data_IF_868150931825
#
_entry.id   IF_868150931825
#
_cell.length_a   1.000
_cell.length_b   1.000
_cell.length_c   1.000
_cell.angle_alpha   90.00
_cell.angle_beta   90.00
_cell.angle_gamma   90.00
#
_symmetry.space_group_name_H-M   'P 1'
#
loop_
_entity.id
_entity.type
_entity.pdbx_description
1 polymer ?
#
# COMPACT_ATOMS: atom_id res chain seq x y z
N UNK A 1 15.57 32.85 -1.53
CA UNK A 1 16.67 31.91 -1.78
C UNK A 1 15.56 30.55 -1.26
N UNK A 2 15.51 29.50 -2.06
CA UNK A 2 14.52 28.64 -1.62
C UNK A 2 14.87 27.44 -0.48
N UNK A 3 13.96 27.84 0.54
CA UNK A 3 13.36 26.18 1.02
C UNK A 3 13.37 24.81 0.44
N UNK A 4 14.64 24.12 -0.18
CA UNK A 4 14.12 23.16 -0.58
C UNK A 4 13.88 21.60 0.03
N UNK A 5 13.43 21.67 1.11
CA UNK A 5 13.63 20.56 2.01
C UNK A 5 12.48 20.13 2.61
N UNK A 6 11.50 20.55 2.42
CA UNK A 6 10.28 20.34 3.50
C UNK A 6 8.92 19.09 2.97
N UNK A 7 9.25 18.70 1.69
CA UNK A 7 7.95 18.07 1.24
C UNK A 7 8.41 16.87 0.81
N UNK A 8 9.26 16.16 0.90
CA UNK A 8 9.76 14.94 0.59
C UNK A 8 8.83 13.91 1.59
N UNK A 9 7.88 14.25 2.18
CA UNK A 9 7.28 13.48 3.22
C UNK A 9 5.16 12.69 2.51
N UNK A 10 5.26 12.95 1.42
CA UNK A 10 3.73 12.63 0.78
C UNK A 10 4.38 11.75 -0.44
N UNK A 11 5.21 11.00 -0.37
CA UNK A 11 5.15 9.85 -1.06
C UNK A 11 4.08 8.68 -0.02
N UNK A 12 3.20 9.10 -0.04
CA UNK A 12 1.87 8.35 -0.03
C UNK A 12 1.83 7.09 -0.92
N UNK A 13 2.46 6.23 0.04
CA UNK A 13 1.99 5.10 -0.23
C UNK A 13 1.23 4.36 -1.49
N UNK A 14 1.30 4.54 -2.51
CA UNK A 14 -0.22 4.23 -3.14
C UNK A 14 -0.48 2.77 -3.07
N UNK A 15 -1.64 2.07 -2.78
CA UNK A 15 -2.04 0.99 -2.07
C UNK A 15 -1.44 0.18 -3.74
N UNK A 16 -0.58 -0.76 -3.27
CA UNK A 16 -0.11 -1.80 -4.19
C UNK A 16 -1.03 -2.22 -5.36
N UNK A 17 -0.69 -2.62 -6.79
CA UNK A 17 -1.44 -3.17 -7.93
C UNK A 17 -1.24 -5.03 -7.23
N UNK A 18 -2.40 -5.64 -7.32
CA UNK A 18 -2.74 -6.77 -7.03
C UNK A 18 -2.01 -7.65 -8.15
N UNK A 19 -0.89 -8.47 -8.09
CA UNK A 19 0.09 -9.11 -8.95
C UNK A 19 -0.78 -10.37 -9.57
N UNK A 20 -1.62 -10.91 -8.98
CA UNK A 20 -2.42 -11.84 -9.85
C UNK A 20 -3.69 -11.37 -10.51
N UNK A 21 -3.85 -9.90 -10.65
CA UNK A 21 -5.14 -9.95 -11.57
C UNK A 21 -5.10 -8.28 -11.52
N UNK A 22 -4.46 -7.77 -11.32
CA UNK A 22 -4.26 -6.48 -11.77
C UNK A 22 -5.19 -5.20 -11.06
N UNK A 23 -5.63 -5.35 -10.47
CA UNK A 23 -6.48 -4.58 -9.39
C UNK A 23 -5.87 -3.44 -8.63
N UNK A 24 -6.56 -2.85 -8.13
CA UNK A 24 -5.25 -1.77 -6.71
C UNK A 24 -6.19 -2.39 -5.54
N UNK A 25 -5.25 -3.24 -4.58
CA UNK A 25 -5.36 -3.56 -3.10
C UNK A 25 -6.07 -2.50 -2.42
N UNK A 26 -6.76 -3.37 -1.50
CA UNK A 26 -7.37 -2.33 -0.70
C UNK A 26 -6.32 -2.41 0.65
N UNK A 27 -6.18 -1.37 1.09
CA UNK A 27 -5.61 -1.08 2.63
C UNK A 27 -6.84 -1.88 3.62
N UNK A 28 -6.68 -2.76 4.39
CA UNK A 28 -6.93 -2.91 5.46
C UNK A 28 -6.17 -2.29 6.94
N UNK A 29 -6.45 -1.72 7.35
CA UNK A 29 -5.72 -1.46 9.11
C UNK A 29 -5.62 -2.74 10.09
N UNK A 30 -5.18 -3.26 10.48
CA UNK A 30 -5.82 -3.98 11.88
C UNK A 30 -4.98 -3.49 12.87
N UNK A 31 -5.31 -2.81 14.25
CA UNK A 31 -4.49 -2.49 14.65
C UNK A 31 -3.74 -1.35 14.96
N UNK A 32 -2.01 -1.39 14.63
CA UNK A 32 -1.02 -0.85 14.39
C UNK A 32 -0.62 -1.61 12.75
N UNK A 33 -0.59 -2.53 12.35
CA UNK A 33 -0.57 -2.95 11.12
C UNK A 33 -1.46 -2.70 10.33
N UNK A 34 -0.98 -2.39 8.63
CA UNK A 34 -0.91 -1.98 7.65
C UNK A 34 -1.28 -3.50 6.99
N UNK A 35 -2.20 -4.12 6.42
CA UNK A 35 -2.41 -5.06 5.33
C UNK A 35 -2.59 -4.29 4.28
N UNK A 36 -1.98 -4.55 3.27
CA UNK A 36 -2.69 -4.71 1.38
C UNK A 36 -3.33 -6.10 1.16
N UNK A 37 -4.29 -6.00 0.81
CA UNK A 37 -5.40 -7.22 0.38
C UNK A 37 -5.89 -7.17 -1.11
N UNK A 38 -5.95 -7.91 -2.00
CA UNK A 38 -6.51 -7.54 -3.31
C UNK A 38 -8.31 -8.06 -2.74
N UNK A 39 -9.09 -7.12 -2.50
CA UNK A 39 -10.36 -7.56 -2.63
C UNK A 39 -11.52 -7.99 -3.93
N UNK A 40 -11.09 -8.46 -4.77
CA UNK A 40 -11.21 -8.99 -5.84
C UNK A 40 -11.10 -10.53 -5.79
N UNK A 41 -9.67 -10.98 -5.58
CA UNK A 41 -9.21 -11.97 -5.54
C UNK A 41 -8.52 -12.93 -3.98
N UNK A 42 -9.29 -12.09 -3.18
CA UNK A 42 -8.18 -12.30 -1.89
C UNK A 42 -6.82 -12.26 -1.87
N UNK A 43 -6.23 -12.21 -2.56
CA UNK A 43 -4.25 -12.12 -2.64
C UNK A 43 -3.98 -11.18 -1.62
N UNK A 44 -3.33 -11.22 -0.64
CA UNK A 44 -2.22 -10.49 0.70
C UNK A 44 -1.10 -10.94 0.16
N UNK A 45 -0.14 -10.07 -0.08
CA UNK A 45 1.51 -9.82 0.18
C UNK A 45 2.10 -10.45 1.26
N UNK A 46 1.18 -10.89 2.42
CA UNK A 46 1.86 -11.31 3.65
C UNK A 46 2.26 -12.61 3.30
N UNK A 47 3.91 -12.24 2.98
CA UNK A 47 4.84 -13.67 2.99
C UNK A 47 3.90 -14.51 4.26
N UNK A 48 2.98 -15.73 3.70
CA UNK A 48 2.76 -16.87 4.79
C UNK A 48 4.07 -17.75 4.57
N UNK A 49 5.09 -17.70 5.62
CA UNK A 49 6.27 -18.95 5.47
C UNK A 49 5.87 -19.76 6.12
#
# INVERSE_FOLDING_TARGET
MPDRNRREREEAAQPPICPACGVTQGMVVDGDDIEFICLECGFSDRQDG
#
